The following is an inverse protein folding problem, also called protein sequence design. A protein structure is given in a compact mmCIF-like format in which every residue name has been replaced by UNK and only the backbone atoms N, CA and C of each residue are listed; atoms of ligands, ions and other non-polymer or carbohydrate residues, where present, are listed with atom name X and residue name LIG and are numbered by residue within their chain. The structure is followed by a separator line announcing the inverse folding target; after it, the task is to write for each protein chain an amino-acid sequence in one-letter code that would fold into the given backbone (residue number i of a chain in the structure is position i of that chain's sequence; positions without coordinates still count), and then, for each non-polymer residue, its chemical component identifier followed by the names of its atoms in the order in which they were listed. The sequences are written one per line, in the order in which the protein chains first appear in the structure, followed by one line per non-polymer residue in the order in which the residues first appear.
data_IF_892219073011
#
_entry.id   IF_892219073011
#
_cell.length_a   1.000
_cell.length_b   1.000
_cell.length_c   1.000
_cell.angle_alpha   90.00
_cell.angle_beta   90.00
_cell.angle_gamma   90.00
#
_symmetry.space_group_name_H-M   'P 1'
#
loop_
_entity.id
_entity.type
_entity.pdbx_description
1 polymer ?
#
# COMPACT_ATOMS: atom_id res chain seq x y z
N UNK A 1 28.45 -7.88 3.40
CA UNK A 1 27.00 -7.73 4.26
C UNK A 1 26.31 -8.41 4.50
N UNK A 2 25.68 -9.28 5.20
CA UNK A 2 25.21 -10.38 5.76
C UNK A 2 23.93 -10.80 4.96
N UNK A 3 23.80 -11.87 4.37
CA UNK A 3 22.88 -11.32 3.13
C UNK A 3 21.52 -12.83 4.08
N UNK A 4 20.14 -12.76 3.32
CA UNK A 4 19.06 -13.56 3.92
C UNK A 4 18.71 -14.02 1.84
N UNK A 5 18.78 -15.19 1.61
CA UNK A 5 18.65 -15.90 0.64
C UNK A 5 17.26 -16.29 0.74
N UNK A 6 16.20 -15.56 -0.28
CA UNK A 6 14.65 -15.44 -0.08
C UNK A 6 14.55 -16.80 -1.56
N UNK A 7 15.21 -16.58 -2.11
CA UNK A 7 14.98 -17.70 -3.74
C UNK A 7 14.08 -17.39 -4.46
N UNK A 8 13.63 -16.46 -4.56
CA UNK A 8 13.12 -15.38 -5.99
C UNK A 8 13.30 -13.92 -5.69
N UNK A 9 12.53 -13.14 -7.03
CA UNK A 9 12.36 -11.59 -6.95
C UNK A 9 11.33 -11.30 -5.75
N UNK A 10 12.04 -10.55 -4.87
CA UNK A 10 11.12 -9.53 -4.15
C UNK A 10 10.22 -8.82 -4.49
N UNK A 11 8.73 -8.71 -4.21
CA UNK A 11 7.71 -7.56 -4.55
C UNK A 11 7.85 -6.90 -3.42
N UNK A 12 7.55 -7.33 -2.30
CA UNK A 12 6.95 -6.10 -1.34
C UNK A 12 8.36 -6.63 0.31
N UNK A 13 8.64 -5.68 0.92
CA UNK A 13 9.48 -6.13 1.78
C UNK A 13 8.53 -5.56 3.46
N UNK A 14 8.57 -5.82 4.66
CA UNK A 14 7.46 -4.75 5.82
C UNK A 14 8.45 -5.62 7.20
N UNK A 15 9.19 -4.96 7.62
CA UNK A 15 9.34 -4.76 9.44
C UNK A 15 8.58 -5.29 10.03
N UNK A 16 8.64 -6.09 11.23
CA UNK A 16 7.28 -6.49 12.16
C UNK A 16 7.90 -5.31 13.46
N UNK A 17 6.79 -4.43 13.78
CA UNK A 17 7.07 -2.97 14.40
C UNK A 17 7.94 -3.28 15.67
N UNK A 18 7.79 -4.27 16.24
CA UNK A 18 8.45 -4.47 17.73
C UNK A 18 9.27 -5.88 17.53
N UNK A 19 9.43 -6.31 16.54
CA UNK A 19 10.66 -7.52 16.59
C UNK A 19 11.51 -7.55 15.45
N UNK A 20 12.68 -8.46 16.13
CA UNK A 20 13.29 -8.36 14.85
C UNK A 20 13.21 -9.46 13.60
N UNK A 21 11.91 -9.17 13.05
CA UNK A 21 11.71 -10.07 12.04
C UNK A 21 11.06 -9.24 10.99
N UNK A 22 11.65 -9.71 9.74
CA UNK A 22 11.05 -9.29 8.45
C UNK A 22 10.65 -9.82 7.43
N UNK A 23 9.31 -9.55 7.07
CA UNK A 23 8.78 -10.36 5.97
C UNK A 23 8.61 -9.83 4.73
N UNK A 24 9.03 -11.36 3.75
CA UNK A 24 9.17 -10.74 2.17
C UNK A 24 7.67 -11.12 1.12
N UNK A 25 7.07 -10.72 0.20
CA UNK A 25 6.39 -11.20 -0.93
C UNK A 25 7.56 -11.21 -2.19
N UNK A 26 7.07 -12.60 -2.43
CA UNK A 26 7.83 -13.51 -3.42
C UNK A 26 7.40 -12.93 -4.90
N UNK A 27 7.29 -12.82 -6.10
CA UNK A 27 6.75 -12.49 -7.18
C UNK A 27 6.33 -14.21 -7.37
N UNK A 28 6.72 -15.15 -7.21
CA UNK A 28 5.62 -16.58 -6.70
C UNK A 28 4.65 -16.79 -6.15
N UNK A 29 4.57 -15.78 -5.40
CA UNK A 29 3.10 -15.74 -4.50
C UNK A 29 3.68 -16.30 -3.72
N UNK A 30 4.98 -16.58 -2.89
CA UNK A 30 5.14 -16.92 -1.61
C UNK A 30 5.50 -15.60 -0.74
N UNK A 31 4.74 -15.77 0.65
CA UNK A 31 5.55 -14.91 1.91
C UNK A 31 6.29 -15.89 2.57
N UNK A 32 7.32 -15.21 2.96
CA UNK A 32 8.14 -15.42 3.89
C UNK A 32 8.27 -14.89 5.45
N UNK A 33 9.40 -15.28 6.02
CA UNK A 33 9.84 -14.53 7.18
C UNK A 33 10.40 -14.87 8.14
N UNK A 34 11.52 -14.36 8.18
CA UNK A 34 12.93 -14.40 8.92
C UNK A 34 13.03 -13.63 10.39
N UNK A 35 13.85 -14.25 11.13
CA UNK A 35 13.95 -13.59 12.27
C UNK A 35 15.52 -13.41 12.25
N UNK A 36 16.53 -12.19 12.41
CA UNK A 36 17.35 -11.01 12.02
C UNK A 36 17.82 -10.96 13.29
N UNK A 37 19.17 -10.75 13.78
CA UNK A 37 19.85 -9.68 14.56
C UNK A 37 20.58 -8.72 13.86
N UNK A 38 21.21 -7.90 15.10
CA UNK A 38 22.59 -6.96 14.89
C UNK A 38 24.22 -7.22 14.21
N UNK A 39 24.01 -8.76 14.81
CA UNK A 39 25.28 -9.39 14.02
C UNK A 39 25.07 -9.64 12.36
N UNK A 40 23.72 -9.77 12.08
CA UNK A 40 23.19 -10.57 10.62
C UNK A 40 22.98 -11.55 10.86
N UNK A 41 23.12 -12.55 11.79
CA UNK A 41 22.63 -13.97 11.77
C UNK A 41 21.29 -13.83 11.18
N UNK A 42 20.64 -14.73 10.95
CA UNK A 42 18.92 -15.11 10.88
C UNK A 42 18.79 -16.61 10.32
N UNK A 43 17.20 -16.74 10.80
CA UNK A 43 16.45 -17.72 10.86
C UNK A 43 15.49 -17.81 10.03
N UNK A 44 15.07 -19.10 9.39
CA UNK A 44 14.11 -18.57 9.16
C UNK A 44 12.66 -19.30 9.77
N UNK A 45 11.68 -18.31 9.47
CA UNK A 45 10.36 -18.61 10.59
C UNK A 45 9.18 -19.46 10.04
N UNK A 46 8.36 -18.85 8.53
CA UNK A 46 7.74 -19.59 8.25
C UNK A 46 7.93 -19.06 6.62
N UNK A 47 7.78 -20.13 5.22
CA UNK A 47 6.94 -19.67 4.26
C UNK A 47 5.67 -20.37 3.75
N UNK A 48 4.81 -19.35 3.29
CA UNK A 48 3.34 -19.74 2.86
C UNK A 48 3.36 -19.49 1.74
N UNK A 49 1.99 -19.85 0.88
CA UNK A 49 1.72 -19.36 -0.05
C UNK A 49 0.08 -19.10 -0.18
N UNK A 50 -0.53 -17.84 0.69
CA UNK A 50 -1.64 -17.87 0.91
C UNK A 50 -3.16 -17.90 0.32
N UNK A 51 -2.53 -17.31 -1.35
CA UNK A 51 -4.05 -18.19 -2.12
C UNK A 51 -3.31 -17.47 -3.70
N UNK A 52 -3.77 -17.25 -4.44
CA UNK A 52 -4.07 -16.73 -6.28
C UNK A 52 -4.05 -15.17 -5.84
N UNK A 53 -3.88 -14.01 -6.76
CA UNK A 53 -4.41 -12.83 -6.95
C UNK A 53 -5.61 -12.33 -6.83
N UNK A 54 -6.13 -11.62 -6.58
CA UNK A 54 -8.01 -11.12 -6.17
C UNK A 54 -7.69 -11.81 -4.44
N UNK A 55 -7.48 -11.72 -3.65
CA UNK A 55 -7.94 -12.62 -2.46
C UNK A 55 -7.01 -11.58 -1.15
N UNK A 56 -7.37 -11.36 0.07
CA UNK A 56 -7.30 -10.98 1.27
C UNK A 56 -7.01 -12.09 2.49
N UNK A 57 -5.25 -12.30 2.26
CA UNK A 57 -5.40 -13.35 3.60
C UNK A 57 -4.69 -12.63 5.07
N UNK A 58 -5.38 -13.13 6.01
CA UNK A 58 -4.75 -12.70 7.28
C UNK A 58 -4.00 -14.08 7.77
N UNK A 59 -2.57 -13.61 8.65
CA UNK A 59 -1.63 -14.40 8.72
C UNK A 59 -1.18 -14.59 10.22
N UNK A 60 -1.13 -15.60 10.65
CA UNK A 60 -0.66 -15.78 12.24
C UNK A 60 1.04 -15.17 11.88
N UNK A 61 1.28 -14.46 12.49
CA UNK A 61 3.14 -14.08 12.58
C UNK A 61 4.18 -15.04 13.56
N UNK A 62 3.20 -15.60 14.40
CA UNK A 62 4.33 -16.37 14.89
C UNK A 62 4.12 -17.98 14.73
N UNK A 63 2.80 -18.76 13.63
CA UNK A 63 3.09 -19.89 13.09
C UNK A 63 2.99 -19.95 11.84
N UNK A 64 3.13 -18.94 11.57
CA UNK A 64 2.85 -19.03 9.55
C UNK A 64 1.14 -19.25 9.38
N UNK A 65 0.24 -19.58 10.40
CA UNK A 65 -0.93 -20.19 9.86
C UNK A 65 -2.11 -18.93 8.98
N UNK A 66 -2.92 -19.50 8.03
CA UNK A 66 -3.33 -18.49 7.24
C UNK A 66 -5.07 -18.49 8.44
N UNK A 67 -5.22 -17.73 9.41
CA UNK A 67 -5.98 -17.81 9.59
C UNK A 67 -7.47 -17.30 9.68
N UNK A 68 -7.40 -16.39 8.41
CA UNK A 68 -8.67 -15.56 7.78
C UNK A 68 -8.42 -15.42 6.21
N UNK A 69 -9.47 -15.79 5.26
CA UNK A 69 -9.16 -15.49 3.79
C UNK A 69 -10.34 -15.07 3.27
N UNK A 70 -10.54 -14.13 2.16
CA UNK A 70 -11.53 -13.19 1.89
C UNK A 70 -11.13 -13.43 -0.04
N UNK A 71 -11.89 -14.82 -0.26
CA UNK A 71 -11.64 -14.94 -1.64
C UNK A 71 -12.30 -14.34 -2.64
N UNK A 72 -11.75 -13.71 -3.40
CA UNK A 72 -12.37 -12.87 -4.53
C UNK A 72 -13.15 -11.54 -3.82
N UNK A 73 -12.08 -10.84 -2.92
CA UNK A 73 -12.01 -9.68 -2.25
C UNK A 73 -12.40 -8.44 -3.19
N UNK A 74 -11.74 -8.93 -4.53
CA UNK A 74 -11.16 -7.80 -5.89
C UNK A 74 -11.59 -8.93 -7.49
N UNK A 75 -11.86 -8.25 -7.92
CA UNK A 75 -12.50 -8.67 -9.37
C UNK A 75 -11.02 -9.23 -10.77
N UNK A 76 -9.98 -8.24 -10.09
CA UNK A 76 -8.49 -8.13 -10.63
C UNK A 76 -7.03 -8.14 -9.39
N UNK A 77 -6.23 -8.34 -9.70
CA UNK A 77 -5.01 -8.74 -8.34
C UNK A 77 -5.07 -7.59 -7.83
N UNK A 78 -4.46 -7.75 -6.51
CA UNK A 78 -4.78 -6.78 -5.37
C UNK A 78 -3.03 -6.40 -5.68
N UNK A 79 -2.51 -5.10 -5.92
CA UNK A 79 -1.38 -4.99 -5.99
C UNK A 79 -1.30 -4.28 -4.39
N UNK A 80 -2.10 -3.50 -3.61
CA UNK A 80 -1.67 -2.82 -2.34
C UNK A 80 -2.49 -3.37 -1.40
N UNK A 81 -1.97 -3.38 -0.25
CA UNK A 81 -2.74 -3.88 1.02
C UNK A 81 -2.35 -2.74 2.39
N UNK A 82 -3.26 -1.91 2.89
CA UNK A 82 -2.98 -0.94 3.91
C UNK A 82 -3.81 -1.17 5.29
N UNK A 83 -2.85 -0.99 6.62
CA UNK A 83 -3.61 -0.57 7.57
C UNK A 83 -3.79 0.98 7.89
N UNK A 84 -5.39 1.25 7.68
CA UNK A 84 -5.93 2.69 7.73
C UNK A 84 -6.47 2.80 9.00
N UNK A 85 -7.18 1.53 9.68
CA UNK A 85 -7.38 2.07 11.59
C UNK A 85 -6.92 0.54 12.40
N UNK A 86 -7.72 0.93 13.29
CA UNK A 86 -6.81 -0.42 14.29
C UNK A 86 -7.83 -1.49 13.83
N UNK A 87 -8.94 -1.77 13.18
CA UNK A 87 -9.65 -2.58 12.25
C UNK A 87 -10.10 -2.72 11.12
N UNK A 88 -9.52 -1.37 10.27
CA UNK A 88 -9.77 -1.28 8.71
C UNK A 88 -8.32 -1.21 8.13
N UNK A 89 -9.16 -2.35 7.03
CA UNK A 89 -7.65 -2.48 5.98
C UNK A 89 -8.27 -1.64 4.97
N UNK A 90 -7.03 -0.89 3.95
CA UNK A 90 -7.61 -0.86 2.70
C UNK A 90 -6.89 -2.00 1.50
N UNK A 91 -7.96 -1.97 0.41
CA UNK A 91 -6.75 -2.64 -0.75
C UNK A 91 -6.81 -1.85 -1.70
N UNK A 92 -6.00 -2.17 -3.08
CA UNK A 92 -6.03 -1.79 -4.05
C UNK A 92 -6.06 -2.59 -5.20
N UNK A 93 -6.82 -2.37 -6.31
CA UNK A 93 -6.11 -3.50 -7.54
C UNK A 93 -6.03 -3.09 -8.60
N UNK A 94 -5.55 -3.98 -9.57
CA UNK A 94 -5.05 -3.44 -11.12
C UNK A 94 -6.08 -2.62 -12.02
N UNK A 95 -7.39 -2.48 -11.09
CA UNK A 95 -8.52 -1.53 -12.59
C UNK A 95 -8.71 -0.54 -11.53
N UNK A 96 -8.07 -0.04 -10.66
CA UNK A 96 -8.42 1.38 -9.81
C UNK A 96 -8.87 0.89 -8.69
N UNK A 97 -9.93 0.05 -8.29
CA UNK A 97 -11.05 -0.21 -7.38
C UNK A 97 -10.19 -0.25 -5.66
N UNK A 98 -10.24 0.61 -5.22
CA UNK A 98 -10.16 1.01 -3.39
C UNK A 98 -11.54 -0.09 -2.81
N UNK A 99 -11.16 -1.21 -2.05
CA UNK A 99 -12.08 -1.50 -0.71
C UNK A 99 -11.13 -1.33 0.32
N UNK A 100 -12.38 -0.90 1.63
CA UNK A 100 -12.01 -1.03 2.65
C UNK A 100 -12.65 -1.98 3.43
N UNK A 101 -12.10 -2.99 4.27
CA UNK A 101 -12.50 -3.85 4.95
C UNK A 101 -12.46 -3.41 6.66
N UNK A 102 -13.69 -4.32 7.20
CA UNK A 102 -13.41 -4.49 8.54
C UNK A 102 -13.51 -6.35 8.76
N UNK A 103 -12.65 -6.45 9.72
CA UNK A 103 -11.98 -8.22 9.16
C UNK A 103 -13.42 -8.56 10.32
N UNK A 104 -14.47 -7.67 10.92
CA UNK A 104 -15.75 -8.33 11.60
C UNK A 104 -16.86 -8.56 10.78
N UNK A 105 -16.70 -7.66 9.24
CA UNK A 105 -18.08 -7.80 8.10
C UNK A 105 -17.71 -8.66 7.49
N UNK A 106 -18.59 -9.31 6.84
CA UNK A 106 -18.55 -10.47 5.57
C UNK A 106 -18.02 -9.40 4.15
N UNK A 107 -18.93 -8.21 3.55
CA UNK A 107 -18.26 -7.73 3.04
C UNK A 107 -17.46 -6.23 2.96
N UNK A 108 -17.15 -5.79 2.02
CA UNK A 108 -16.32 -4.09 2.21
C UNK A 108 -17.36 -3.50 2.53
N UNK A 109 -16.65 -2.42 3.30
CA UNK A 109 -16.89 -1.50 4.06
C UNK A 109 -17.61 -0.24 2.98
N UNK A 110 -16.55 -0.30 2.08
CA UNK A 110 -16.57 0.92 0.95
C UNK A 110 -15.76 0.46 -0.49
N UNK A 111 -16.52 0.67 -1.08
CA UNK A 111 -15.79 0.62 -2.56
C UNK A 111 -15.16 1.77 -3.30
N UNK A 112 -14.43 2.08 -4.08
CA UNK A 112 -14.57 3.52 -4.97
C UNK A 112 -13.66 3.00 -5.99
N UNK A 113 -14.06 3.85 -7.23
CA UNK A 113 -13.85 3.01 -8.29
C UNK A 113 -14.19 4.21 -9.26
N UNK A 114 -12.96 5.23 -8.88
CA UNK A 114 -12.71 6.53 -9.47
C UNK A 114 -11.60 6.73 -10.32
N UNK A 115 -10.57 5.58 -10.00
CA UNK A 115 -9.58 5.68 -10.71
C UNK A 115 -9.74 3.99 -11.82
N UNK A 116 -8.86 4.56 -13.03
CA UNK A 116 -8.90 3.56 -14.53
C UNK A 116 -8.12 2.84 -14.62
N UNK A 117 -6.80 2.81 -13.76
CA UNK A 117 -5.63 2.06 -13.74
C UNK A 117 -5.23 1.96 -12.08
N UNK A 118 -3.69 0.80 -12.35
CA UNK A 118 -3.55 0.31 -11.12
C UNK A 118 -3.16 0.89 -10.10
N UNK A 119 -3.72 0.62 -8.76
CA UNK A 119 -3.37 1.56 -7.45
C UNK A 119 -2.35 0.82 -6.97
N UNK A 120 -1.34 2.04 -6.97
CA UNK A 120 0.35 1.86 -6.98
C UNK A 120 1.08 1.61 -5.08
N UNK A 121 0.46 3.28 -4.67
CA UNK A 121 0.71 3.23 -3.46
C UNK A 121 -0.58 3.67 -2.30
N UNK A 122 -0.55 3.72 -0.89
CA UNK A 122 -1.42 4.31 -0.07
C UNK A 122 -0.17 4.92 0.70
N UNK A 123 -1.02 6.18 1.25
CA UNK A 123 -0.21 6.73 2.45
C UNK A 123 -1.65 7.09 3.65
N UNK A 124 -1.53 6.41 4.66
CA UNK A 124 -2.78 7.02 5.66
C UNK A 124 -2.21 7.99 6.52
N UNK A 125 -3.22 8.50 6.61
CA UNK A 125 -2.93 10.40 7.23
C UNK A 125 -4.21 10.00 8.65
N UNK A 126 -2.72 9.77 10.00
CA UNK A 126 -3.98 9.65 11.41
C UNK A 126 -4.46 10.67 11.37
N UNK A 127 -4.10 12.37 11.35
CA UNK A 127 -4.79 13.48 11.75
C UNK A 127 -5.95 13.81 11.36
N UNK A 128 -6.39 12.94 10.12
CA UNK A 128 -7.55 13.69 9.19
C UNK A 128 -8.24 12.51 9.15
N UNK A 129 -7.84 10.91 9.57
CA UNK A 129 -8.42 9.98 9.10
C UNK A 129 -8.51 9.84 7.92
N UNK A 130 -7.55 10.11 6.94
CA UNK A 130 -7.17 9.86 5.69
C UNK A 130 -6.52 8.87 5.11
N UNK A 131 -7.39 8.26 4.17
CA UNK A 131 -6.30 7.87 2.98
C UNK A 131 -6.61 7.90 1.36
N UNK A 132 -5.01 8.41 1.32
CA UNK A 132 -4.51 8.81 0.13
C UNK A 132 -4.36 7.54 -0.63
N UNK A 133 -4.67 7.42 -1.71
CA UNK A 133 -4.43 6.07 -3.15
C UNK A 133 -3.54 6.94 -4.03
N UNK A 134 -2.29 6.48 -4.64
CA UNK A 134 -1.48 6.62 -5.86
C UNK A 134 -1.92 5.81 -7.03
N UNK A 135 -2.46 5.76 -8.75
CA UNK A 135 -2.76 5.18 -9.33
C UNK A 135 -1.72 5.68 -10.67
N UNK A 136 -1.37 4.64 -11.40
CA UNK A 136 -1.46 4.34 -12.66
C UNK A 136 -1.84 5.73 -13.65
N UNK A 137 -2.96 6.08 -13.21
CA UNK A 137 -3.69 6.77 -14.55
C UNK A 137 -3.67 7.94 -14.40
N UNK A 138 -2.47 8.27 -13.43
CA UNK A 138 -1.54 9.75 -13.16
C UNK A 138 -2.05 10.38 -12.18
N UNK A 139 -2.99 9.95 -11.67
CA UNK A 139 -3.75 10.65 -10.50
C UNK A 139 -3.54 10.09 -9.24
N UNK A 140 -4.04 11.12 -8.31
CA UNK A 140 -4.15 10.62 -6.77
C UNK A 140 -5.62 10.70 -6.41
N UNK A 141 -6.47 9.93 -4.97
CA UNK A 141 -7.44 10.54 -4.47
C UNK A 141 -7.32 10.46 -2.85
N UNK A 142 -8.42 11.42 -2.32
CA UNK A 142 -8.47 10.88 -1.19
C UNK A 142 -9.42 10.78 -0.30
N UNK A 143 -9.49 9.42 0.43
CA UNK A 143 -10.68 9.39 1.26
C UNK A 143 -10.79 9.59 2.76
N UNK A 144 -11.87 10.26 3.02
CA UNK A 144 -11.96 10.19 4.56
C UNK A 144 -13.28 9.33 4.61
N UNK A 145 -12.29 8.73 5.79
CA UNK A 145 -12.69 7.14 6.21
C UNK A 145 -13.73 7.56 6.98
N UNK A 146 -13.47 8.64 8.04
CA UNK A 146 -15.15 9.12 8.85
C UNK A 146 -16.23 9.52 7.73
N UNK A 147 -15.98 10.31 6.91
CA UNK A 147 -17.52 10.67 6.01
C UNK A 147 -18.06 9.47 5.40
N UNK A 148 -19.80 9.53 5.81
CA UNK A 148 -20.59 8.82 5.09
C UNK A 148 -20.53 8.61 3.62
N UNK A 149 -19.51 9.65 2.63
CA UNK A 149 -19.89 10.02 1.67
C UNK A 149 -19.58 8.44 0.64
N UNK A 150 -19.98 8.30 -0.21
CA UNK A 150 -19.37 6.91 -1.29
C UNK A 150 -18.72 7.54 -2.16
N UNK A 151 -18.01 8.84 -2.22
CA UNK A 151 -17.02 9.37 -3.08
C UNK A 151 -16.21 10.08 -2.52
N UNK A 152 -14.47 9.90 -3.21
CA UNK A 152 -13.43 10.59 -2.27
C UNK A 152 -13.34 11.86 -2.03
N UNK A 153 -13.04 12.19 -0.84
CA UNK A 153 -13.05 13.52 -0.21
C UNK A 153 -12.28 14.62 -1.56
N UNK A 154 -10.91 14.30 -2.23
CA UNK A 154 -10.48 14.91 -3.13
C UNK A 154 -9.75 14.16 -4.18
N UNK A 155 -9.77 14.10 -5.34
CA UNK A 155 -9.39 13.52 -6.70
C UNK A 155 -8.17 15.07 -7.48
N UNK A 156 -6.70 14.79 -7.72
CA UNK A 156 -6.00 15.66 -8.21
C UNK A 156 -6.22 15.57 -9.62
N UNK A 157 -6.04 16.52 -10.06
CA UNK A 157 -5.98 16.44 -11.72
C UNK A 157 -4.88 15.79 -12.09
N UNK A 158 -4.74 15.34 -13.31
CA UNK A 158 -3.87 14.25 -14.33
C UNK A 158 -2.72 15.24 -13.86
N UNK A 159 -1.33 14.03 -13.86
CA UNK A 159 0.06 14.56 -13.17
C UNK A 159 0.75 14.27 -14.82
N UNK A 160 -0.34 13.65 -15.70
CA UNK A 160 0.47 13.14 -16.76
C UNK A 160 1.83 12.32 -16.91
N UNK A 161 1.95 11.50 -16.02
CA UNK A 161 3.00 10.58 -15.70
C UNK A 161 2.29 9.56 -14.46
N UNK A 162 2.72 8.44 -14.25
CA UNK A 162 2.18 7.66 -13.16
C UNK A 162 2.65 7.62 -12.13
N UNK A 163 1.64 7.91 -11.24
CA UNK A 163 1.73 7.95 -9.52
C UNK A 163 2.13 6.58 -8.78
N UNK A 164 3.62 6.16 -8.39
CA UNK A 164 3.97 4.74 -8.22
C UNK A 164 4.06 4.78 -6.57
N UNK A 165 4.38 5.31 -5.92
CA UNK A 165 4.54 5.69 -4.59
C UNK A 165 4.16 6.98 -3.82
N UNK A 166 4.25 6.69 -2.54
CA UNK A 166 4.01 8.40 -1.62
C UNK A 166 3.88 8.26 -0.18
N UNK A 167 4.50 9.19 0.30
CA UNK A 167 4.91 9.24 1.57
C UNK A 167 5.08 10.34 2.19
N UNK A 168 4.34 11.09 3.41
CA UNK A 168 4.86 12.06 4.16
C UNK A 168 6.08 12.81 4.18
N UNK A 169 6.09 13.91 4.36
CA UNK A 169 7.43 14.93 4.49
C UNK A 169 7.29 15.84 5.24
N UNK A 170 7.85 16.51 5.81
CA UNK A 170 7.96 18.16 7.04
C UNK A 170 7.16 18.02 8.14
N UNK A 171 7.11 16.77 8.49
CA UNK A 171 6.31 16.42 9.87
C UNK A 171 4.79 16.52 8.75
N UNK A 172 4.70 15.52 8.20
CA UNK A 172 2.94 15.48 7.40
C UNK A 172 2.82 16.65 6.54
N UNK A 173 3.29 17.82 7.04
CA UNK A 173 2.68 18.88 5.87
C UNK A 173 2.93 18.77 4.34
N UNK A 174 3.04 17.88 4.10
CA UNK A 174 3.71 17.62 2.09
C UNK A 174 3.60 16.25 2.17
N UNK A 175 3.15 16.07 1.67
CA UNK A 175 3.53 14.42 0.89
C UNK A 175 4.37 14.44 -0.56
N UNK A 176 5.03 13.14 -0.99
CA UNK A 176 6.14 13.23 -2.44
C UNK A 176 5.74 12.25 -2.42
N UNK A 177 5.34 12.57 -4.09
CA UNK A 177 5.03 11.28 -4.91
C UNK A 177 5.89 10.89 -5.76
N UNK A 178 6.15 9.46 -5.69
CA UNK A 178 7.49 9.67 -6.93
C UNK A 178 6.89 9.04 -8.29
N UNK A 179 7.08 9.65 -9.57
CA UNK A 179 6.51 8.95 -11.28
C UNK A 179 7.29 7.95 -11.75
N UNK A 180 6.37 7.61 -12.72
CA UNK A 180 7.69 6.71 -13.78
C UNK A 180 8.80 7.21 -14.34
N UNK A 181 8.67 8.33 -14.52
CA UNK A 181 9.62 9.47 -15.39
C UNK A 181 10.74 9.81 -14.30
N UNK A 182 10.44 9.21 -13.01
CA UNK A 182 11.57 9.63 -11.90
C UNK A 182 11.62 11.21 -11.38
N UNK A 183 9.99 11.60 -11.80
CA UNK A 183 10.20 12.93 -10.97
C UNK A 183 9.28 12.95 -9.78
N UNK A 184 9.64 13.92 -8.41
CA UNK A 184 9.27 13.43 -7.12
C UNK A 184 8.14 14.84 -7.55
N UNK A 185 6.66 14.33 -7.22
CA UNK A 185 5.76 15.43 -7.55
C UNK A 185 5.81 15.64 -5.50
N UNK A 186 5.41 17.02 -5.52
CA UNK A 186 5.05 17.33 -4.34
C UNK A 186 3.72 18.11 -3.58
N UNK A 187 2.71 17.48 -3.35
CA UNK A 187 1.86 17.87 -2.79
C UNK A 187 1.18 18.31 -1.51
N UNK A 188 0.89 20.36 -1.32
CA UNK A 188 1.20 20.62 -0.12
C UNK A 188 -0.85 20.07 0.64
N UNK A 189 -0.41 19.36 1.72
CA UNK A 189 -1.50 19.12 2.21
C UNK A 189 -2.54 20.26 2.82
N UNK A 190 -2.31 21.51 2.87
CA UNK A 190 -2.58 22.81 3.84
C UNK A 190 -3.31 23.52 2.29
N UNK A 191 -3.14 23.03 1.23
CA UNK A 191 -3.61 23.65 -0.06
C UNK A 191 -4.48 23.05 -0.97
N UNK A 192 -4.15 22.05 -0.26
CA UNK A 192 -5.55 20.81 -0.67
C UNK A 192 -4.61 20.00 -2.12
N UNK A 193 -5.45 18.98 -2.08
CA UNK A 193 -4.72 17.54 -3.73
C UNK A 193 -5.38 18.03 -4.29
N UNK A 194 -5.49 19.04 -4.89
CA UNK A 194 -5.98 19.05 -6.54
C UNK A 194 -4.55 18.93 -7.19
N UNK A 195 -3.48 19.74 -7.27
CA UNK A 195 -2.61 19.03 -8.00
C UNK A 195 -1.35 19.67 -7.11
N UNK A 196 -0.18 18.96 -7.88
CA UNK A 196 1.39 19.38 -6.87
C UNK A 196 1.83 20.72 -6.75
N UNK A 197 2.76 21.05 -6.25
CA UNK A 197 2.69 22.56 -6.18
C UNK A 197 4.71 22.60 -6.19
N UNK A 198 5.29 21.45 -6.37
CA UNK A 198 6.55 21.80 -7.13
C UNK A 198 7.00 20.15 -7.51
N UNK A 199 8.10 20.24 -8.64
CA UNK A 199 8.26 18.80 -8.68
C UNK A 199 9.88 19.03 -8.65
N UNK A 200 10.44 17.75 -7.93
CA UNK A 200 11.80 17.71 -8.23
C UNK A 200 11.86 16.63 -9.50
N UNK A 201 12.75 17.18 -10.60
CA UNK A 201 13.48 16.43 -11.08
C UNK A 201 14.87 16.14 -11.08
N UNK A 202 15.29 14.83 -11.64
CA UNK A 202 16.41 14.03 -10.95
C UNK A 202 17.45 15.51 -11.89
N UNK A 203 19.09 15.60 -11.29
CA UNK A 203 19.80 16.11 -12.21
C UNK A 203 19.94 15.39 -13.25
N UNK A 204 19.59 15.81 -14.15
CA UNK A 204 20.95 15.41 -15.74
C UNK A 204 22.21 15.27 -15.74
N UNK A 205 22.47 13.61 -15.40
CA UNK A 205 23.83 13.90 -15.17
C UNK A 205 24.36 14.18 -16.76
#
# INVERSE_FOLDING_TARGET
MPDIPVGSQIFDVVFHPTSSIVYTGLLTGEVKAFGYDEQGQHDARFSIKPGKGKCLHTVDTATGEVTNSRVGAHDTAINRVKRAMSHLIATGDDDGVIKLWDPRKKDSVRTYTQHFDFISDFLWLEDKKQLVATSGDGTLSVMDVRSKKTEPFAHSEDQEDELLSIVTIKGGTKAVVGTQLGILSIFNRKKGWGDCVDRVTGARS
#
